data_IF_923164749010
#
_entry.id   IF_923164749010
#
_cell.length_a   1.000
_cell.length_b   1.000
_cell.length_c   1.000
_cell.angle_alpha   90.00
_cell.angle_beta   90.00
_cell.angle_gamma   90.00
#
_symmetry.space_group_name_H-M   'P 1'
#
loop_
_entity.id
_entity.type
_entity.pdbx_description
1 polymer ?
#
# COMPACT_ATOMS: atom_id res chain seq x y z
N UNK A 1 4.59 -34.56 55.48
CA UNK A 1 3.07 -34.73 55.49
C UNK A 1 2.92 -33.58 54.34
N UNK A 2 2.01 -33.81 53.58
CA UNK A 2 1.50 -32.44 52.37
C UNK A 2 2.21 -31.93 51.70
N UNK A 3 2.11 -31.46 50.54
CA UNK A 3 0.81 -32.68 49.38
C UNK A 3 0.20 -31.35 49.21
N UNK A 4 0.46 -30.42 47.96
CA UNK A 4 -0.39 -29.55 47.47
C UNK A 4 0.24 -29.48 45.88
N UNK A 5 -0.52 -30.51 45.10
CA UNK A 5 -0.70 -30.47 43.68
C UNK A 5 -1.66 -28.94 43.45
N UNK A 6 -1.00 -28.51 42.45
CA UNK A 6 -1.77 -27.17 41.68
C UNK A 6 -1.78 -27.32 40.17
N UNK A 7 -2.25 -28.41 39.50
CA UNK A 7 -3.41 -28.20 38.20
C UNK A 7 -3.15 -27.09 36.84
N UNK A 8 -2.76 -27.90 36.03
CA UNK A 8 -2.02 -27.36 34.48
C UNK A 8 -3.24 -26.57 34.39
N UNK A 9 -3.44 -25.74 33.18
CA UNK A 9 -4.61 -24.88 32.58
C UNK A 9 -4.68 -25.98 31.43
N UNK A 10 -5.99 -26.30 31.36
CA UNK A 10 -6.56 -27.05 29.80
C UNK A 10 -6.50 -26.30 28.59
N UNK A 11 -5.90 -27.07 27.67
CA UNK A 11 -5.66 -26.26 26.37
C UNK A 11 -7.33 -26.82 25.67
N UNK A 12 -7.77 -25.72 24.80
CA UNK A 12 -9.27 -26.22 24.21
C UNK A 12 -8.84 -26.35 22.89
N UNK A 13 -10.03 -27.54 22.25
CA UNK A 13 -9.82 -28.06 21.14
C UNK A 13 -9.55 -27.78 19.85
N UNK A 14 -8.86 -28.16 18.99
CA UNK A 14 -8.90 -27.61 17.54
C UNK A 14 -10.18 -27.78 17.15
N UNK A 15 -10.66 -26.92 15.84
CA UNK A 15 -11.49 -26.82 14.70
C UNK A 15 -11.34 -27.66 13.83
N UNK A 16 -12.25 -28.21 13.00
CA UNK A 16 -11.57 -28.91 11.83
C UNK A 16 -11.73 -27.44 10.79
N UNK A 17 -11.26 -28.28 9.74
CA UNK A 17 -10.94 -27.80 8.43
C UNK A 17 -11.51 -27.65 7.93
N UNK A 18 -12.69 -26.21 6.83
CA UNK A 18 -13.15 -25.69 5.78
C UNK A 18 -12.86 -25.97 4.63
N UNK A 19 -13.57 -27.30 4.06
CA UNK A 19 -13.70 -27.55 2.72
C UNK A 19 -13.84 -26.10 2.15
N UNK A 20 -13.03 -26.00 0.93
CA UNK A 20 -13.03 -24.98 0.12
C UNK A 20 -13.39 -26.17 -1.45
N UNK A 21 -14.21 -26.14 -1.86
CA UNK A 21 -14.52 -26.69 -3.27
C UNK A 21 -13.85 -26.18 -4.45
N UNK A 22 -13.15 -27.52 -5.32
CA UNK A 22 -12.38 -27.39 -6.31
C UNK A 22 -14.26 -26.50 -7.77
N UNK A 23 -13.44 -25.95 -8.38
CA UNK A 23 -14.14 -25.84 -9.55
C UNK A 23 -13.92 -26.69 -10.85
N UNK A 24 -15.41 -26.89 -11.67
CA UNK A 24 -15.21 -28.19 -12.21
C UNK A 24 -14.22 -27.84 -13.82
N UNK A 25 -13.24 -28.72 -14.15
CA UNK A 25 -12.82 -28.64 -15.63
C UNK A 25 -13.84 -28.45 -16.70
N UNK A 26 -13.70 -27.88 -17.73
CA UNK A 26 -14.35 -27.68 -19.00
C UNK A 26 -13.44 -28.64 -19.66
N UNK A 27 -14.53 -29.65 -20.23
CA UNK A 27 -14.06 -30.40 -21.31
C UNK A 27 -14.12 -29.80 -22.63
N UNK A 28 -13.05 -30.18 -23.70
CA UNK A 28 -13.82 -29.90 -25.04
C UNK A 28 -14.69 -31.34 -25.62
N UNK A 29 -15.02 -30.60 -27.26
CA UNK A 29 -15.81 -30.93 -27.92
C UNK A 29 -17.03 -30.06 -28.34
N UNK A 30 -16.12 -29.83 -29.84
CA UNK A 30 -16.59 -30.12 -30.85
C UNK A 30 -18.45 -30.31 -31.46
N UNK A 31 -18.66 -29.72 -32.44
CA UNK A 31 -19.82 -29.83 -33.01
C UNK A 31 -19.98 -30.71 -34.31
N UNK A 32 -20.50 -31.55 -34.93
CA UNK A 32 -21.70 -30.43 -35.74
C UNK A 32 -23.01 -31.49 -35.98
N UNK A 33 -23.55 -31.14 -37.44
CA UNK A 33 -25.25 -31.60 -37.74
C UNK A 33 -26.19 -31.11 -37.19
N UNK A 34 -26.97 -30.57 -37.58
CA UNK A 34 -27.75 -30.72 -39.41
C UNK A 34 -28.35 -31.07 -39.57
N UNK A 35 -30.24 -30.64 -39.59
CA UNK A 35 -31.21 -31.50 -40.97
C UNK A 35 -32.32 -30.26 -41.13
N UNK A 36 -32.94 -29.99 -42.02
CA UNK A 36 -33.93 -28.99 -42.40
C UNK A 36 -35.11 -29.38 -42.10
N UNK A 37 -36.07 -28.39 -42.67
CA UNK A 37 -37.39 -28.65 -43.85
C UNK A 37 -38.80 -28.18 -42.80
N UNK A 38 -39.65 -27.26 -43.75
CA UNK A 38 -40.87 -27.02 -43.89
C UNK A 38 -41.65 -25.83 -43.71
N UNK A 39 -42.11 -24.85 -44.16
CA UNK A 39 -42.50 -25.11 -45.73
C UNK A 39 -43.40 -24.39 -45.78
N UNK A 40 -44.35 -23.95 -47.14
CA UNK A 40 -45.21 -23.35 -47.60
C UNK A 40 -45.64 -21.88 -47.37
N UNK A 41 -46.50 -20.80 -48.24
CA UNK A 41 -46.86 -20.74 -49.05
C UNK A 41 -47.75 -19.27 -49.38
N UNK A 42 -47.04 -18.85 -50.76
CA UNK A 42 -48.24 -17.95 -51.22
C UNK A 42 -48.42 -16.47 -51.14
N UNK A 43 -47.84 -15.72 -52.81
CA UNK A 43 -48.62 -14.51 -53.34
C UNK A 43 -48.33 -13.07 -52.61
N UNK A 44 -48.08 -12.28 -53.78
CA UNK A 44 -48.39 -11.13 -54.02
C UNK A 44 -47.33 -10.69 -55.21
N UNK A 45 -48.08 -10.31 -56.31
CA UNK A 45 -46.83 -9.59 -57.37
C UNK A 45 -47.33 -8.09 -56.92
N UNK A 46 -46.37 -7.03 -57.16
CA UNK A 46 -46.33 -5.34 -57.13
C UNK A 46 -44.99 -4.94 -57.30
N UNK A 47 -44.97 -4.56 -58.74
CA UNK A 47 -44.11 -3.63 -59.33
C UNK A 47 -43.08 -2.73 -58.79
N UNK A 48 -41.80 -2.74 -58.28
CA UNK A 48 -41.36 -1.16 -58.11
C UNK A 48 -39.82 -1.23 -58.34
N UNK A 49 -39.44 -0.62 -59.60
CA UNK A 49 -37.95 -0.14 -59.96
C UNK A 49 -36.84 -0.57 -59.36
N UNK A 50 -36.07 -0.93 -59.80
CA UNK A 50 -34.91 -1.18 -59.31
C UNK A 50 -34.09 0.13 -58.42
N UNK A 51 -33.60 0.46 -57.47
CA UNK A 51 -32.88 1.10 -56.68
C UNK A 51 -31.62 0.49 -56.71
N UNK A 52 -30.14 1.45 -56.98
CA UNK A 52 -29.25 1.42 -57.04
C UNK A 52 -28.73 0.58 -55.56
N UNK A 53 -28.41 -0.49 -55.16
CA UNK A 53 -27.53 -0.95 -53.87
C UNK A 53 -26.42 -0.01 -53.68
N UNK A 54 -26.49 0.88 -52.92
CA UNK A 54 -25.70 1.81 -52.19
C UNK A 54 -24.53 0.37 -51.32
N UNK A 55 -23.40 0.43 -51.50
CA UNK A 55 -22.04 -0.35 -50.92
C UNK A 55 -21.60 0.42 -50.34
N UNK A 56 -21.42 0.76 -49.25
CA UNK A 56 -21.19 1.10 -48.25
C UNK A 56 -19.19 0.79 -48.21
N UNK A 57 -18.73 2.17 -48.53
CA UNK A 57 -17.19 2.05 -49.23
C UNK A 57 -16.12 1.84 -48.58
N UNK A 58 -15.13 1.32 -48.39
CA UNK A 58 -14.27 1.28 -47.04
C UNK A 58 -13.89 3.23 -46.24
N UNK A 59 -13.76 3.72 -47.69
CA UNK A 59 -13.92 5.45 -47.21
C UNK A 59 -14.68 6.01 -46.36
N UNK A 60 -15.98 5.22 -46.33
CA UNK A 60 -17.36 5.55 -45.36
C UNK A 60 -17.07 5.51 -44.36
N UNK A 61 -16.36 3.77 -44.09
CA UNK A 61 -16.14 3.30 -42.70
C UNK A 61 -15.32 4.08 -42.39
N UNK A 62 -14.03 4.57 -43.17
CA UNK A 62 -12.91 5.22 -42.36
C UNK A 62 -13.30 6.99 -41.70
N UNK A 63 -14.10 7.11 -42.75
CA UNK A 63 -15.05 8.47 -42.49
C UNK A 63 -16.10 8.59 -41.06
N UNK A 64 -16.69 7.73 -41.06
CA UNK A 64 -17.45 7.12 -39.57
C UNK A 64 -16.97 6.72 -38.64
N UNK A 65 -15.70 5.96 -39.00
CA UNK A 65 -14.54 6.08 -37.39
C UNK A 65 -13.84 7.35 -36.86
N UNK A 66 -13.52 8.54 -38.44
CA UNK A 66 -12.65 9.64 -37.80
C UNK A 66 -13.89 10.45 -37.52
N UNK A 67 -15.38 10.64 -37.87
CA UNK A 67 -16.21 11.33 -36.81
C UNK A 67 -16.51 10.84 -35.45
N UNK A 68 -16.18 9.51 -35.18
CA UNK A 68 -16.90 8.89 -33.89
C UNK A 68 -15.90 8.81 -33.01
N UNK A 69 -14.46 9.17 -33.80
CA UNK A 69 -13.15 9.08 -32.56
C UNK A 69 -13.25 11.30 -32.68
N UNK A 70 -13.54 11.84 -33.14
CA UNK A 70 -13.63 13.09 -33.17
C UNK A 70 -14.87 13.56 -32.12
N UNK A 71 -16.01 12.82 -32.40
CA UNK A 71 -16.79 13.08 -31.36
C UNK A 71 -16.35 12.14 -29.43
N UNK A 72 -15.27 11.47 -30.01
CA UNK A 72 -15.01 11.02 -28.35
C UNK A 72 -14.13 11.77 -27.92
N UNK A 73 -12.97 12.49 -28.80
CA UNK A 73 -12.22 13.21 -28.13
C UNK A 73 -12.70 14.78 -28.01
N UNK A 74 -13.96 15.27 -28.34
CA UNK A 74 -14.73 16.21 -28.08
C UNK A 74 -15.66 16.10 -26.80
N UNK A 75 -15.60 14.29 -26.56
CA UNK A 75 -16.49 13.99 -25.32
C UNK A 75 -15.77 14.16 -24.38
N UNK A 76 -14.06 13.31 -24.68
CA UNK A 76 -13.20 13.36 -23.77
C UNK A 76 -12.69 14.57 -23.42
N UNK A 77 -12.50 15.22 -24.06
CA UNK A 77 -11.78 16.84 -23.43
C UNK A 77 -13.34 17.81 -22.77
N UNK A 78 -14.70 17.58 -23.19
CA UNK A 78 -15.52 18.08 -22.66
C UNK A 78 -15.69 17.19 -20.95
N UNK A 79 -14.81 16.17 -20.66
CA UNK A 79 -15.38 15.46 -19.97
C UNK A 79 -14.16 15.68 -18.75
N UNK A 80 -12.88 15.82 -19.60
CA UNK A 80 -11.72 16.19 -18.88
C UNK A 80 -11.52 18.34 -18.30
N UNK A 81 -12.48 18.54 -19.17
CA UNK A 81 -13.08 20.28 -18.48
C UNK A 81 -14.02 20.00 -17.38
N UNK A 82 -14.86 18.98 -17.39
CA UNK A 82 -15.40 19.18 -16.46
C UNK A 82 -14.62 18.05 -15.09
N UNK A 83 -13.80 17.63 -15.59
CA UNK A 83 -12.49 16.51 -14.53
C UNK A 83 -11.55 17.56 -14.56
N UNK A 84 -11.38 18.94 -15.59
CA UNK A 84 -10.43 19.62 -14.51
C UNK A 84 -10.04 19.15 -12.98
N UNK A 85 -8.60 19.46 -13.08
CA UNK A 85 -8.60 19.22 -11.56
C UNK A 85 -9.45 19.95 -10.57
N UNK A 86 -10.97 19.72 -10.00
CA UNK A 86 -11.59 19.72 -9.03
C UNK A 86 -10.07 19.90 -7.65
N UNK A 87 -9.97 20.79 -7.35
CA UNK A 87 -9.10 21.69 -6.13
C UNK A 87 -9.71 20.63 -5.15
N UNK A 88 -8.97 19.91 -4.86
CA UNK A 88 -9.46 19.02 -3.74
C UNK A 88 -9.39 19.21 -2.39
N UNK A 89 -9.68 20.72 -2.40
CA UNK A 89 -9.45 21.58 -1.42
C UNK A 89 -10.47 21.79 -0.34
N UNK A 90 -11.67 21.53 -0.72
CA UNK A 90 -12.87 21.61 -0.03
C UNK A 90 -13.10 20.47 1.28
N UNK A 91 -12.77 19.28 1.14
CA UNK A 91 -12.87 18.40 1.86
C UNK A 91 -11.16 18.38 2.71
N UNK A 92 -10.39 19.03 3.30
CA UNK A 92 -9.17 18.92 4.35
C UNK A 92 -9.81 19.78 5.50
N UNK A 93 -9.26 19.31 6.71
CA UNK A 93 -9.37 21.02 7.73
C UNK A 93 -8.14 21.84 7.27
N UNK A 94 -8.50 22.77 7.43
CA UNK A 94 -7.86 24.05 7.30
C UNK A 94 -7.04 23.97 7.96
N UNK A 95 -5.62 23.72 8.21
CA UNK A 95 -5.11 23.80 9.64
C UNK A 95 -3.75 24.79 8.84
N UNK A 96 -3.23 25.47 7.86
CA UNK A 96 -2.50 25.85 7.74
C UNK A 96 -1.68 27.31 8.50
N UNK A 97 -2.24 27.37 9.18
CA UNK A 97 -2.03 28.21 10.43
C UNK A 97 -2.46 27.82 11.83
N UNK A 98 -2.41 26.42 12.07
CA UNK A 98 -2.90 25.87 13.09
C UNK A 98 -1.58 25.93 13.98
N UNK A 99 -1.80 26.04 15.23
CA UNK A 99 -0.71 25.71 16.49
C UNK A 99 -0.33 24.17 16.91
N UNK A 100 0.06 23.58 17.31
CA UNK A 100 0.73 22.57 17.74
C UNK A 100 -0.30 21.62 18.18
N UNK A 101 -0.72 22.49 19.79
CA UNK A 101 -2.03 21.99 20.33
C UNK A 101 -3.17 21.74 19.87
N UNK A 102 -3.64 22.40 18.78
CA UNK A 102 -4.86 22.32 18.01
C UNK A 102 -4.51 20.89 16.99
N UNK A 103 -3.62 20.46 16.80
CA UNK A 103 -3.13 19.27 16.04
C UNK A 103 -3.30 18.20 16.78
N UNK A 104 -3.06 18.47 18.26
CA UNK A 104 -2.83 17.29 19.02
C UNK A 104 -4.23 16.74 19.18
N UNK A 105 -4.91 17.86 19.55
CA UNK A 105 -6.20 17.57 19.69
C UNK A 105 -7.12 16.43 18.79
N UNK A 106 -6.90 17.75 17.65
CA UNK A 106 -7.30 16.59 16.42
C UNK A 106 -6.76 14.84 16.13
N UNK A 107 -6.10 14.67 16.43
CA UNK A 107 -5.10 13.31 16.70
C UNK A 107 -5.82 12.45 17.26
N UNK A 108 -6.71 12.84 18.36
CA UNK A 108 -7.40 11.86 19.13
C UNK A 108 -8.89 12.11 18.41
N UNK A 109 -9.20 12.58 16.93
CA UNK A 109 -10.27 12.02 16.71
C UNK A 109 -9.84 11.68 15.04
N UNK A 110 -9.28 10.55 15.11
CA UNK A 110 -8.84 10.10 13.95
C UNK A 110 -9.93 10.28 12.54
N UNK A 111 -9.50 11.36 11.57
CA UNK A 111 -10.08 10.88 10.17
C UNK A 111 -9.36 11.14 9.12
N UNK A 112 -9.57 11.02 7.91
CA UNK A 112 -9.03 11.18 6.37
C UNK A 112 -8.47 12.45 6.31
N UNK A 113 -9.89 13.48 7.16
CA UNK A 113 -9.72 15.01 6.73
C UNK A 113 -8.63 15.76 7.78
N UNK A 114 -8.65 15.17 9.04
CA UNK A 114 -8.16 15.75 10.27
C UNK A 114 -6.40 15.18 9.37
N UNK A 115 -6.13 14.26 9.35
CA UNK A 115 -4.51 13.60 8.57
C UNK A 115 -4.31 14.58 7.89
N UNK A 116 -5.02 14.81 6.48
CA UNK A 116 -4.86 15.42 5.62
C UNK A 116 -4.65 16.72 5.87
N UNK A 117 -5.04 17.17 6.75
CA UNK A 117 -4.98 18.67 7.14
C UNK A 117 -3.85 19.07 7.67
N UNK A 118 -3.12 17.92 8.59
CA UNK A 118 -2.17 17.74 9.49
C UNK A 118 -1.04 17.59 8.78
N UNK A 119 -0.91 16.29 7.36
CA UNK A 119 -0.15 16.17 6.61
C UNK A 119 0.40 17.91 6.09
N UNK A 120 -0.68 18.67 5.41
CA UNK A 120 -0.18 19.75 4.93
C UNK A 120 -0.06 20.70 5.79
N UNK A 121 -0.12 21.23 6.84
CA UNK A 121 0.79 21.65 7.80
C UNK A 121 1.97 21.37 8.70
N UNK A 122 1.96 20.35 8.71
CA UNK A 122 3.35 19.46 8.67
C UNK A 122 4.46 19.31 7.66
N UNK A 123 4.09 19.55 6.55
CA UNK A 123 5.00 20.15 5.09
C UNK A 123 5.17 21.32 4.96
N UNK A 124 4.77 21.92 5.40
CA UNK A 124 4.63 23.37 5.76
C UNK A 124 4.97 24.44 7.13
N UNK A 125 5.83 23.66 7.95
CA UNK A 125 6.11 24.02 9.47
C UNK A 125 7.37 23.95 9.64
N UNK A 126 8.22 25.24 9.79
CA UNK A 126 9.41 25.38 10.56
C UNK A 126 9.72 24.51 11.25
N UNK A 127 11.19 24.85 11.77
CA UNK A 127 11.79 24.20 12.69
C UNK A 127 11.17 24.63 13.97
N UNK A 128 10.74 25.40 14.69
CA UNK A 128 10.19 25.67 16.05
C UNK A 128 8.74 25.27 16.25
N UNK A 129 7.69 24.92 15.01
CA UNK A 129 6.90 24.39 15.23
C UNK A 129 6.92 23.12 15.39
N UNK A 130 7.60 22.55 14.38
CA UNK A 130 8.08 20.81 14.37
C UNK A 130 8.65 20.42 15.86
N UNK A 131 9.24 21.33 16.39
CA UNK A 131 9.93 21.37 18.04
C UNK A 131 9.01 21.13 18.79
N UNK A 132 8.08 22.11 18.72
CA UNK A 132 6.80 22.49 19.99
C UNK A 132 6.09 20.61 19.74
N UNK A 133 5.64 20.55 18.58
CA UNK A 133 4.79 19.28 18.11
C UNK A 133 5.40 18.20 18.89
N UNK A 134 6.33 17.71 18.19
CA UNK A 134 7.05 16.90 18.96
C UNK A 134 7.20 16.92 20.54
N UNK A 135 7.56 17.93 21.18
CA UNK A 135 7.54 17.72 22.53
C UNK A 135 5.78 17.87 23.44
N UNK A 136 4.80 17.97 22.51
CA UNK A 136 3.89 17.98 22.73
C UNK A 136 2.87 16.37 22.84
N UNK A 137 4.14 15.62 22.55
CA UNK A 137 4.18 13.87 22.04
C UNK A 137 3.32 13.61 20.42
N UNK A 138 3.11 14.49 19.43
CA UNK A 138 2.40 14.42 18.43
C UNK A 138 3.00 13.40 17.50
N UNK A 139 4.41 12.73 16.96
CA UNK A 139 4.63 11.93 16.98
C UNK A 139 4.27 10.49 17.82
N UNK A 140 4.07 10.36 19.45
CA UNK A 140 3.86 9.62 19.67
C UNK A 140 2.26 8.70 19.41
N UNK A 141 1.49 10.23 19.54
CA UNK A 141 -0.02 9.92 18.85
C UNK A 141 0.00 9.26 17.52
N UNK A 142 0.60 9.56 16.89
CA UNK A 142 0.71 9.35 14.93
C UNK A 142 1.47 7.87 15.02
N UNK A 143 1.76 7.24 15.52
CA UNK A 143 2.39 6.20 15.67
C UNK A 143 1.29 5.23 16.42
N UNK A 144 1.40 5.32 17.40
CA UNK A 144 0.02 4.62 18.08
C UNK A 144 -1.45 3.94 17.48
N UNK A 145 -1.75 5.50 16.79
CA UNK A 145 -2.30 5.17 15.53
C UNK A 145 -2.53 4.55 14.67
N UNK A 146 -1.45 4.41 13.92
CA UNK A 146 -1.05 4.04 13.24
C UNK A 146 -0.76 2.11 13.83
N UNK A 147 -0.31 1.89 14.91
CA UNK A 147 -0.31 0.29 15.41
C UNK A 147 -1.98 0.45 15.23
N UNK A 148 -2.96 1.17 15.72
CA UNK A 148 -4.12 0.91 16.52
C UNK A 148 -4.84 0.27 14.68
N UNK A 149 -4.50 0.89 13.71
CA UNK A 149 -4.86 0.94 12.64
C UNK A 149 -4.37 -0.09 11.53
N UNK A 150 -3.35 -1.10 12.08
CA UNK A 150 -2.39 -1.78 11.49
C UNK A 150 -3.43 -3.41 12.04
N UNK A 151 -3.59 -3.38 13.13
CA UNK A 151 -3.64 -4.82 14.22
C UNK A 151 -5.36 -5.29 13.93
N UNK A 152 -6.20 -4.12 13.04
CA UNK A 152 -7.19 -4.44 13.05
C UNK A 152 -8.03 -5.49 11.56
N UNK A 153 -6.90 -4.79 10.93
CA UNK A 153 -7.10 -5.69 9.73
C UNK A 153 -7.92 -4.20 8.74
N UNK A 154 -8.20 -4.05 7.42
CA UNK A 154 -8.62 -3.38 6.65
C UNK A 154 -10.04 -3.73 6.45
N UNK A 155 -10.99 -3.54 7.42
CA UNK A 155 -12.47 -3.93 6.92
C UNK A 155 -13.34 -3.14 5.85
N UNK A 156 -13.08 -2.01 5.64
CA UNK A 156 -13.35 -0.75 5.15
C UNK A 156 -12.21 0.01 4.19
N UNK A 157 -12.63 0.59 3.31
CA UNK A 157 -12.06 0.96 2.21
C UNK A 157 -11.43 2.19 3.06
N UNK A 158 -12.19 3.21 3.80
CA UNK A 158 -12.13 3.98 5.32
C UNK A 158 -11.07 4.51 5.77
N UNK A 159 -10.85 2.47 6.19
CA UNK A 159 -9.85 2.45 6.79
C UNK A 159 -8.53 2.27 6.36
N UNK A 160 -8.68 2.13 4.96
CA UNK A 160 -7.41 1.90 4.30
C UNK A 160 -6.87 3.29 4.12
N UNK A 161 -7.72 4.72 3.75
CA UNK A 161 -7.46 5.61 3.28
C UNK A 161 -6.77 6.07 4.66
N UNK A 162 -7.59 5.94 5.85
CA UNK A 162 -7.27 6.49 7.09
C UNK A 162 -5.21 6.34 7.61
N UNK A 163 -5.61 4.89 7.41
CA UNK A 163 -4.09 4.12 7.20
C UNK A 163 -2.79 4.49 6.79
N UNK A 164 -3.10 5.19 5.36
CA UNK A 164 -2.40 5.95 4.16
C UNK A 164 -2.11 7.17 4.57
N UNK A 165 -2.90 8.13 4.80
CA UNK A 165 -2.45 8.77 5.71
C UNK A 165 -1.89 9.57 6.63
N UNK A 166 -2.43 8.86 7.77
CA UNK A 166 -1.45 8.97 8.84
C UNK A 166 0.31 8.60 8.48
N UNK A 167 0.54 7.07 8.27
CA UNK A 167 1.68 6.63 7.34
C UNK A 167 2.30 8.26 6.66
N UNK A 168 1.37 8.97 6.03
CA UNK A 168 1.82 9.90 5.31
C UNK A 168 2.46 11.24 6.41
N UNK A 169 1.43 11.31 7.49
CA UNK A 169 1.92 11.88 8.04
C UNK A 169 3.26 11.89 8.47
N UNK A 170 3.47 10.81 9.69
CA UNK A 170 5.24 10.24 9.84
C UNK A 170 6.03 10.52 8.54
N UNK A 171 5.56 10.16 7.59
CA UNK A 171 6.94 10.91 6.82
C UNK A 171 6.63 12.36 6.57
N UNK A 172 5.71 13.19 6.54
CA UNK A 172 5.91 14.80 6.70
C UNK A 172 7.10 14.76 7.96
N UNK A 173 6.76 14.37 9.12
CA UNK A 173 7.72 14.54 10.39
C UNK A 173 9.28 14.45 9.85
N UNK A 174 9.22 13.15 9.25
CA UNK A 174 10.82 12.63 9.04
C UNK A 174 11.33 13.20 7.99
N UNK A 175 10.80 13.90 7.06
CA UNK A 175 11.33 14.93 6.08
C UNK A 175 11.64 16.59 6.32
N UNK A 176 10.82 16.56 7.86
CA UNK A 176 11.96 17.83 8.74
C UNK A 176 13.13 17.46 9.10
N UNK A 177 14.08 17.98 8.91
CA UNK A 177 15.21 17.75 10.21
C UNK A 177 14.92 17.60 11.29
N UNK A 178 14.18 18.85 11.93
CA UNK A 178 14.12 18.23 13.01
C UNK A 178 13.23 17.40 13.89
N UNK A 179 12.18 16.65 12.49
CA UNK A 179 11.99 15.65 12.96
C UNK A 179 12.63 13.89 12.98
N UNK A 180 13.73 14.14 11.30
CA UNK A 180 14.35 12.71 11.54
C UNK A 180 15.50 12.78 12.90
N UNK A 181 16.08 13.90 13.67
CA UNK A 181 16.68 14.00 13.90
C UNK A 181 16.25 13.51 15.80
N UNK A 182 15.05 14.00 15.74
CA UNK A 182 14.88 13.65 16.84
C UNK A 182 14.22 11.95 17.13
N UNK A 183 13.93 11.14 15.80
CA UNK A 183 13.39 9.74 15.54
C UNK A 183 14.82 9.17 15.72
N UNK A 184 15.70 9.84 15.18
CA UNK A 184 17.39 8.89 15.15
C UNK A 184 17.69 8.99 16.81
N UNK A 185 17.54 10.22 17.60
CA UNK A 185 17.76 10.34 18.79
C UNK A 185 16.77 9.09 19.23
N UNK A 186 15.77 8.45 19.51
CA UNK A 186 15.21 7.82 20.27
C UNK A 186 14.41 6.38 19.97
N UNK A 187 15.57 5.56 20.10
CA UNK A 187 15.21 4.06 19.29
C UNK A 187 14.02 3.34 19.30
N UNK A 188 12.91 3.85 20.02
CA UNK A 188 11.43 3.27 20.69
C UNK A 188 10.76 3.76 19.23
N UNK A 189 11.07 4.77 18.36
CA UNK A 189 9.94 5.21 17.50
C UNK A 189 10.00 4.25 15.94
N UNK A 190 11.42 4.21 15.88
CA UNK A 190 11.90 3.65 14.31
C UNK A 190 11.16 2.16 15.15
N UNK A 191 10.97 1.24 16.20
CA UNK A 191 10.37 -0.21 16.56
C UNK A 191 8.92 -0.25 16.16
N UNK A 192 8.17 1.49 16.68
CA UNK A 192 6.81 1.45 16.78
C UNK A 192 6.64 1.82 15.10
N UNK A 193 7.42 2.04 14.45
CA UNK A 193 7.20 2.52 13.21
C UNK A 193 6.99 0.97 11.97
N UNK A 194 7.84 -0.33 12.31
CA UNK A 194 7.71 -0.97 11.84
C UNK A 194 6.70 -2.24 12.52
N UNK A 195 6.12 -2.02 13.49
CA UNK A 195 5.16 -2.48 13.87
C UNK A 195 4.03 -2.08 12.73
N UNK A 196 3.90 -0.60 12.31
CA UNK A 196 2.94 -0.75 11.03
C UNK A 196 3.29 -2.25 10.04
N UNK A 197 3.63 -2.62 9.45
CA UNK A 197 4.05 -3.60 8.48
C UNK A 197 2.89 -5.05 8.57
N UNK A 198 2.02 -4.66 10.38
CA UNK A 198 1.15 -6.17 10.66
C UNK A 198 0.29 -5.69 9.36
N UNK A 199 -0.48 -4.69 8.71
CA UNK A 199 -1.13 -4.23 7.94
C UNK A 199 -1.44 -4.88 6.85
N UNK A 200 -2.44 -5.53 6.55
CA UNK A 200 -2.60 -6.15 5.26
C UNK A 200 -2.69 -5.00 3.94
N UNK A 201 -2.56 -3.77 4.48
CA UNK A 201 -2.55 -2.26 3.23
C UNK A 201 -0.77 -2.79 2.51
N UNK A 202 -0.71 -2.71 1.74
CA UNK A 202 0.80 -2.89 0.30
C UNK A 202 1.59 -1.52 0.41
N UNK A 203 0.85 -0.33 0.28
CA UNK A 203 0.66 1.07 0.04
C UNK A 203 1.71 1.27 1.41
N UNK A 204 1.44 1.20 2.69
CA UNK A 204 1.19 1.69 3.81
C UNK A 204 3.00 0.61 4.05
N UNK A 205 3.00 -0.57 4.09
CA UNK A 205 4.10 -0.94 3.95
C UNK A 205 5.06 -0.70 2.88
N UNK A 206 4.63 -0.03 1.64
CA UNK A 206 5.71 0.71 0.84
C UNK A 206 6.28 1.62 2.04
N UNK A 207 5.06 2.56 2.34
CA UNK A 207 5.80 3.90 2.92
C UNK A 207 6.80 3.61 3.72
N UNK A 208 6.51 2.42 4.88
CA UNK A 208 7.43 1.89 6.11
C UNK A 208 9.17 1.62 5.05
N UNK A 209 8.69 0.68 4.59
CA UNK A 209 9.76 0.33 3.77
C UNK A 209 11.11 1.85 3.33
N UNK A 210 10.69 2.60 2.27
CA UNK A 210 10.73 3.94 2.25
C UNK A 210 11.72 4.18 3.36
N UNK A 211 10.64 5.19 4.17
CA UNK A 211 11.10 5.71 5.60
C UNK A 211 12.30 4.77 6.25
N UNK A 212 12.39 3.11 6.22
CA UNK A 212 13.57 2.29 6.59
C UNK A 212 14.72 3.16 5.31
N UNK A 213 14.52 3.15 4.18
CA UNK A 213 15.69 3.16 3.61
C UNK A 213 16.48 4.70 3.83
N UNK A 214 15.41 5.67 4.30
CA UNK A 214 16.01 7.29 4.15
C UNK A 214 16.49 6.99 5.81
N UNK A 215 16.36 6.11 6.86
CA UNK A 215 17.00 6.61 8.16
C UNK A 215 18.16 5.68 7.87
N UNK A 216 18.57 4.41 7.03
CA UNK A 216 19.96 3.84 6.38
C UNK A 216 20.69 4.81 5.87
N UNK A 217 20.25 5.47 5.29
CA UNK A 217 21.26 6.88 4.16
C UNK A 217 21.52 7.93 5.11
N UNK A 218 20.29 8.60 5.91
CA UNK A 218 20.44 9.59 6.84
C UNK A 218 21.45 9.94 7.69
N UNK A 219 22.19 8.85 8.10
CA UNK A 219 23.31 8.59 9.27
C UNK A 219 23.14 7.29 9.43
N UNK A 220 25.00 7.05 9.99
CA UNK A 220 25.22 5.66 10.79
C UNK A 220 24.20 4.97 12.47
N UNK A 221 23.81 5.86 12.84
CA UNK A 221 22.75 5.58 13.97
C UNK A 221 21.48 5.69 13.07
N UNK A 222 20.83 5.90 12.26
CA UNK A 222 19.77 5.46 11.56
C UNK A 222 19.64 4.49 11.03
N UNK A 223 20.86 4.40 10.70
CA UNK A 223 21.11 2.34 9.65
C UNK A 223 20.96 1.69 11.11
N UNK A 224 21.51 2.34 12.22
CA UNK A 224 22.04 1.35 13.47
C UNK A 224 20.64 1.14 14.23
N UNK A 225 19.65 1.97 14.01
CA UNK A 225 18.08 1.92 14.40
C UNK A 225 17.41 1.03 13.60
N UNK A 226 17.11 0.75 12.45
CA UNK A 226 16.83 0.42 11.11
C UNK A 226 17.11 -1.08 11.16
N UNK A 227 18.65 -1.54 11.71
CA UNK A 227 18.53 -2.55 11.53
C UNK A 227 18.45 -3.33 13.47
N UNK A 228 18.22 -2.79 14.26
CA UNK A 228 17.56 -2.85 15.28
C UNK A 228 16.14 -3.24 15.56
N UNK A 229 15.21 -2.26 14.92
CA UNK A 229 14.13 -2.32 14.33
C UNK A 229 13.69 -3.89 13.95
N UNK A 230 14.42 -4.36 12.51
CA UNK A 230 14.55 -5.37 11.95
C UNK A 230 14.62 -6.23 12.88
N UNK A 231 15.52 -6.60 13.47
CA UNK A 231 16.22 -7.26 14.72
C UNK A 231 14.99 -7.44 15.93
N UNK A 232 14.33 -6.32 16.37
CA UNK A 232 12.83 -6.69 17.47
C UNK A 232 11.71 -7.24 16.39
N UNK A 233 11.67 -6.72 15.12
CA UNK A 233 10.30 -7.03 14.42
C UNK A 233 10.51 -8.78 14.16
N UNK A 234 11.35 -9.48 14.33
CA UNK A 234 11.74 -10.81 14.17
C UNK A 234 11.21 -11.39 15.64
N UNK A 235 11.95 -10.91 16.43
CA UNK A 235 11.77 -11.21 17.80
C UNK A 235 10.20 -11.36 18.36
N UNK A 236 9.38 -10.19 17.78
CA UNK A 236 7.84 -10.23 18.04
C UNK A 236 6.97 -11.21 17.34
N UNK A 237 7.75 -11.38 15.91
CA UNK A 237 6.99 -12.04 14.43
C UNK A 237 7.05 -13.26 14.75
N UNK A 238 8.12 -14.07 16.01
CA UNK A 238 8.57 -15.11 16.24
C UNK A 238 9.51 -15.71 14.84
N UNK A 239 10.07 -15.36 13.83
CA UNK A 239 10.96 -15.25 12.92
C UNK A 239 12.33 -15.92 12.69
N UNK A 240 13.20 -16.23 12.05
CA UNK A 240 13.92 -16.97 12.05
C UNK A 240 15.02 -16.42 11.74
N UNK A 241 15.33 -15.05 10.94
CA UNK A 241 16.09 -14.19 10.91
C UNK A 241 15.56 -12.55 10.48
N UNK A 242 16.09 -11.73 11.02
CA UNK A 242 15.59 -10.51 10.78
C UNK A 242 15.78 -10.06 9.53
N UNK A 243 15.61 -10.06 8.23
CA UNK A 243 15.57 -10.46 6.87
C UNK A 243 14.04 -10.86 6.43
N UNK A 244 13.55 -11.51 7.49
CA UNK A 244 12.69 -12.51 6.43
C UNK A 244 11.64 -11.55 6.13
N UNK A 245 11.07 -10.81 7.03
CA UNK A 245 10.16 -9.76 6.74
C UNK A 245 10.32 -9.15 5.25
N UNK A 246 11.28 -8.67 4.77
CA UNK A 246 11.36 -8.03 3.58
C UNK A 246 11.45 -8.92 2.44
N UNK A 247 12.21 -10.26 2.86
CA UNK A 247 12.38 -11.40 1.73
C UNK A 247 11.23 -12.35 1.21
N UNK A 248 10.40 -12.12 2.95
CA UNK A 248 8.94 -13.08 2.37
C UNK A 248 8.11 -11.55 1.72
N UNK A 249 8.32 -10.29 1.77
CA UNK A 249 6.93 -9.52 1.03
C UNK A 249 7.69 -9.26 -0.42
N UNK A 250 8.65 -9.38 -0.56
CA UNK A 250 9.43 -9.52 -1.91
C UNK A 250 9.50 -11.06 -2.86
N UNK A 251 9.15 -12.10 -2.00
CA UNK A 251 9.00 -13.38 -2.73
C UNK A 251 7.00 -13.41 -3.21
N UNK A 252 6.30 -12.75 -2.33
CA UNK A 252 4.73 -12.85 -2.47
C UNK A 252 3.87 -11.57 -2.75
N UNK A 253 4.54 -10.88 -3.42
CA UNK A 253 4.13 -9.70 -4.04
C UNK A 253 4.60 -9.57 -5.98
N UNK A 254 3.31 -9.28 -6.46
CA UNK A 254 3.42 -9.35 -8.06
C UNK A 254 3.47 -7.50 -8.10
N UNK A 255 3.47 -6.49 -7.24
CA UNK A 255 3.38 -5.24 -7.38
C UNK A 255 4.73 -4.78 -7.92
N UNK A 256 5.21 -4.39 -9.03
CA UNK A 256 6.43 -4.08 -9.51
C UNK A 256 7.32 -2.61 -9.04
N UNK A 257 6.41 -1.52 -8.46
CA UNK A 257 6.89 -0.38 -7.35
C UNK A 257 6.93 -0.89 -6.41
N UNK A 258 6.31 -1.68 -5.52
CA UNK A 258 6.47 -2.61 -4.50
C UNK A 258 7.60 -2.76 -4.00
N UNK A 259 8.24 -3.90 -5.18
CA UNK A 259 9.38 -4.63 -4.96
C UNK A 259 10.41 -3.75 -5.19
N UNK A 260 10.73 -2.77 -5.92
CA UNK A 260 11.40 -1.96 -6.30
C UNK A 260 11.44 -1.16 -4.84
N UNK A 261 10.77 -0.75 -4.00
CA UNK A 261 10.87 0.03 -3.14
C UNK A 261 11.48 -1.56 -1.70
N UNK A 262 11.39 -2.40 -1.96
CA UNK A 262 11.90 -3.57 -1.00
C UNK A 262 13.56 -3.39 -1.63
N UNK A 263 13.65 -3.39 -2.97
CA UNK A 263 15.16 -3.82 -3.15
C UNK A 263 15.87 -2.26 -2.89
N UNK A 264 15.27 -1.28 -2.89
CA UNK A 264 16.26 0.15 -2.77
C UNK A 264 16.03 -0.48 -0.92
N UNK A 265 15.67 -0.59 -0.28
CA UNK A 265 15.45 -0.75 1.22
C UNK A 265 16.64 -1.69 1.47
N UNK A 266 16.50 -3.03 0.91
CA UNK A 266 17.86 -3.91 0.58
C UNK A 266 19.21 -3.38 0.39
N UNK A 267 19.19 -2.39 -0.52
CA UNK A 267 20.60 -1.60 -0.98
C UNK A 267 20.47 -0.55 0.09
N UNK A 268 19.65 0.59 0.64
CA UNK A 268 20.22 1.27 1.74
C UNK A 268 20.87 0.27 2.97
N UNK A 269 20.11 -0.91 3.51
CA UNK A 269 20.31 -1.60 4.46
C UNK A 269 22.24 -2.17 3.99
N UNK A 270 22.50 -2.60 2.74
CA UNK A 270 24.02 -3.51 2.40
C UNK A 270 24.92 -2.01 2.86
N UNK A 271 24.21 -1.04 1.76
CA UNK A 271 25.45 0.14 1.29
C UNK A 271 25.53 1.60 2.56
N UNK A 272 24.55 0.72 3.50
CA UNK A 272 24.59 1.97 4.87
C UNK A 272 25.86 1.23 5.38
N UNK A 273 26.91 0.31 5.44
CA UNK A 273 27.70 0.01 6.56
C UNK A 273 29.07 0.46 5.24
N UNK A 274 30.17 1.14 5.53
CA UNK A 274 31.51 1.44 4.80
C UNK A 274 32.33 0.14 4.78
N UNK A 275 32.35 -0.65 5.79
CA UNK A 275 33.36 -1.82 5.79
C UNK A 275 33.02 -2.71 5.00
N UNK A 276 33.71 -2.91 4.19
CA UNK A 276 33.38 -4.31 3.31
C UNK A 276 32.90 -5.72 3.97
N UNK A 277 33.81 -6.11 5.02
CA UNK A 277 33.50 -7.56 5.60
C UNK A 277 32.29 -6.94 6.25
N UNK A 278 30.98 -6.08 6.87
CA UNK A 278 30.41 -6.28 7.38
C UNK A 278 29.21 -6.52 6.40
N UNK A 279 29.57 -5.29 5.16
CA UNK A 279 28.29 -5.43 4.19
C UNK A 279 28.42 -6.74 2.94
N UNK A 280 29.23 -7.45 3.14
CA UNK A 280 29.55 -8.60 3.14
C UNK A 280 28.47 -9.79 3.95
N UNK A 281 28.89 -9.42 4.76
CA UNK A 281 27.86 -10.33 5.95
C UNK A 281 26.58 -10.10 6.22
N UNK A 282 26.29 -8.93 5.76
CA UNK A 282 24.33 -8.45 5.90
C UNK A 282 24.05 -9.81 5.03
N UNK A 283 24.72 -9.30 3.18
CA UNK A 283 24.50 -9.65 2.05
C UNK A 283 24.36 -11.40 2.19
N UNK A 284 25.01 -11.90 2.63
CA UNK A 284 25.04 -13.33 3.35
C UNK A 284 24.00 -13.55 3.99
N UNK A 285 23.22 -12.94 5.30
CA UNK A 285 21.97 -13.24 5.86
C UNK A 285 20.81 -12.98 4.98
N UNK A 286 20.41 -11.69 4.08
CA UNK A 286 19.51 -11.78 2.98
C UNK A 286 19.64 -12.87 2.16
N UNK A 287 20.89 -13.84 1.98
CA UNK A 287 20.78 -14.92 1.10
C UNK A 287 20.68 -16.61 2.18
N UNK A 288 20.45 -16.34 3.47
CA UNK A 288 20.50 -17.09 4.77
C UNK A 288 21.84 -17.78 4.28
N UNK A 289 23.14 -17.86 4.17
CA UNK A 289 24.18 -18.45 4.01
C UNK A 289 25.14 -18.22 5.00
N UNK A 290 24.29 -17.83 6.91
CA UNK A 290 24.88 -18.08 8.11
C UNK A 290 24.77 -19.16 8.96
N UNK A 291 24.21 -20.26 8.11
CA UNK A 291 24.03 -21.92 8.76
C UNK A 291 25.32 -22.54 8.24
N UNK A 292 26.47 -21.94 7.31
CA UNK A 292 27.88 -23.12 7.37
C UNK A 292 28.62 -21.87 6.94
N UNK A 293 29.71 -22.00 7.77
CA UNK A 293 31.16 -22.00 7.91
C UNK A 293 31.24 -20.45 9.26
N UNK A 294 31.38 -21.17 10.05
CA UNK A 294 32.91 -21.29 11.50
C UNK A 294 32.49 -22.24 12.17
#
# INVERSE_FOLDING_TARGET
MEGLSRTLPHRPASAPPLNRARPPRRADGQSPVGSCSGGGWLSAAGCATAAPRLQETAADKQFMMSIKKEGAHKKWAALKEKLGPQDTDQSEANLENAEPELCIRLLQMPSVVNYSGLKKRLESSDDAWMVQFLELCGLDLLLEALDRLSGRGVARISDALLQLTCINCVRAVMNSHRGIEYIVSNEGYVRKLFQALDTTNVMVKKQVFELLAALCIYSSDGHGLALDALDHYKNVKNQQYRFSVIMNELSNTDNVPYMVTLLSAINAIILGKEDLRTRTQIRNEFIGKDICGT
#
